data_IF_974495263691
#
_entry.id   IF_974495263691
#
_cell.length_a   1.000
_cell.length_b   1.000
_cell.length_c   1.000
_cell.angle_alpha   90.00
_cell.angle_beta   90.00
_cell.angle_gamma   90.00
#
_symmetry.space_group_name_H-M   'P 1'
#
loop_
_entity.id
_entity.type
_entity.pdbx_description
1 polymer ?
#
# COMPACT_ATOMS: atom_id res chain seq x y z
N UNK A 1 22.09 -46.75 -13.64
CA UNK A 1 20.87 -45.43 -12.92
C UNK A 1 20.35 -45.66 -11.98
N UNK A 2 21.66 -44.85 -10.60
CA UNK A 2 20.58 -44.69 -9.27
C UNK A 2 19.79 -43.66 -9.21
N UNK A 3 18.13 -44.39 -9.16
CA UNK A 3 17.35 -42.98 -8.70
C UNK A 3 17.99 -42.45 -7.47
N UNK A 4 18.45 -41.22 -7.46
CA UNK A 4 18.10 -40.30 -5.98
C UNK A 4 17.49 -40.02 -5.64
N UNK A 5 16.71 -40.69 -4.24
CA UNK A 5 15.68 -40.87 -3.81
C UNK A 5 15.93 -39.51 -2.77
N UNK A 6 15.42 -38.64 -3.64
CA UNK A 6 15.78 -36.98 -3.24
C UNK A 6 14.58 -36.91 -2.89
N UNK A 7 14.04 -37.11 -1.28
CA UNK A 7 13.08 -37.21 -1.06
C UNK A 7 12.43 -35.34 -0.34
N UNK A 8 12.05 -35.07 -1.74
CA UNK A 8 11.44 -33.23 -1.86
C UNK A 8 10.55 -32.93 -0.31
N UNK A 9 9.91 -33.96 0.55
CA UNK A 9 9.24 -34.38 1.29
C UNK A 9 10.33 -33.59 2.83
N UNK A 10 11.46 -34.01 2.80
CA UNK A 10 12.31 -33.73 3.97
C UNK A 10 13.22 -32.38 3.17
N UNK A 11 13.36 -32.43 2.37
CA UNK A 11 13.59 -31.17 2.46
C UNK A 11 12.95 -29.82 2.38
N UNK A 12 11.75 -29.86 2.04
CA UNK A 12 10.83 -29.20 2.31
C UNK A 12 10.01 -28.81 3.88
N UNK A 13 10.27 -30.27 4.40
CA UNK A 13 9.79 -29.98 5.83
C UNK A 13 11.20 -29.35 6.44
N UNK A 14 11.95 -29.73 6.31
CA UNK A 14 13.44 -28.99 6.92
C UNK A 14 13.51 -27.78 6.72
N UNK A 15 13.06 -27.06 5.54
CA UNK A 15 13.61 -25.62 5.01
C UNK A 15 12.20 -25.05 5.42
N UNK A 16 11.01 -25.48 5.39
CA UNK A 16 9.35 -24.74 6.25
C UNK A 16 9.65 -24.93 7.26
N UNK A 17 9.47 -26.25 8.19
CA UNK A 17 9.66 -25.91 9.74
C UNK A 17 9.91 -24.77 10.36
N UNK A 18 11.35 -24.64 9.46
CA UNK A 18 12.49 -23.15 10.51
C UNK A 18 11.68 -21.92 10.32
N UNK A 19 11.23 -21.57 8.92
CA UNK A 19 10.63 -20.58 8.33
C UNK A 19 9.44 -20.34 9.34
N UNK A 20 8.80 -20.97 9.10
CA UNK A 20 7.15 -21.00 9.68
C UNK A 20 7.29 -20.88 11.54
N UNK A 21 8.32 -21.77 11.77
CA UNK A 21 8.68 -21.12 13.60
C UNK A 21 9.03 -19.90 13.95
N UNK A 22 9.58 -19.69 13.11
CA UNK A 22 10.89 -18.06 13.31
C UNK A 22 9.73 -16.89 12.44
N UNK A 23 8.63 -16.99 12.11
CA UNK A 23 7.57 -15.92 11.16
C UNK A 23 7.12 -15.51 12.39
N UNK A 24 6.39 -16.25 13.07
CA UNK A 24 6.20 -15.83 14.15
C UNK A 24 6.63 -14.68 15.70
N UNK A 25 8.12 -15.35 15.69
CA UNK A 25 8.94 -14.57 17.05
C UNK A 25 9.45 -13.44 16.13
N UNK A 26 9.75 -13.67 14.90
CA UNK A 26 10.43 -12.52 13.77
C UNK A 26 8.85 -11.56 14.16
N UNK A 27 7.56 -11.92 13.99
CA UNK A 27 6.35 -10.34 13.56
C UNK A 27 6.06 -9.79 15.24
N UNK A 28 6.18 -10.74 16.25
CA UNK A 28 6.44 -10.52 17.73
C UNK A 28 7.28 -9.22 17.80
N UNK A 29 8.72 -9.44 17.22
CA UNK A 29 9.92 -8.69 17.16
C UNK A 29 9.95 -7.57 16.96
N UNK A 30 9.35 -7.38 15.49
CA UNK A 30 8.82 -6.19 14.98
C UNK A 30 7.97 -5.42 15.17
N UNK A 31 6.95 -6.15 15.84
CA UNK A 31 5.30 -5.78 16.33
C UNK A 31 6.02 -4.91 17.62
N UNK A 32 6.89 -5.49 18.51
CA UNK A 32 7.09 -4.93 19.33
C UNK A 32 8.04 -3.43 19.49
N UNK A 33 8.66 -3.54 18.68
CA UNK A 33 9.97 -2.81 18.02
C UNK A 33 9.42 -1.26 17.69
N UNK A 34 8.13 -2.10 16.48
CA UNK A 34 7.17 -0.68 16.17
C UNK A 34 6.12 -0.02 17.02
N UNK A 35 5.88 -0.59 17.86
CA UNK A 35 5.22 -0.49 19.69
C UNK A 35 5.95 0.84 20.28
N UNK A 36 7.44 0.21 20.50
CA UNK A 36 8.21 0.91 21.49
C UNK A 36 8.55 2.11 20.36
N UNK A 37 9.09 2.28 19.45
CA UNK A 37 9.54 3.25 18.89
C UNK A 37 8.41 4.23 18.26
N UNK A 38 7.00 4.08 18.67
CA UNK A 38 5.97 4.50 17.71
C UNK A 38 5.85 6.24 18.24
N UNK A 39 5.73 6.62 19.32
CA UNK A 39 6.09 8.21 19.78
C UNK A 39 7.20 8.83 19.32
N UNK A 40 7.98 8.21 18.88
CA UNK A 40 9.17 8.88 17.69
C UNK A 40 9.37 8.59 16.55
N UNK A 41 8.55 7.61 16.13
CA UNK A 41 8.43 7.03 14.97
C UNK A 41 7.35 8.14 14.05
N UNK A 42 6.23 8.58 15.01
CA UNK A 42 5.05 9.06 14.69
C UNK A 42 5.27 10.77 14.56
N UNK A 43 6.60 11.07 14.96
CA UNK A 43 7.10 12.80 15.01
C UNK A 43 7.88 13.31 13.94
N UNK A 44 8.46 11.67 13.13
CA UNK A 44 8.94 12.05 11.72
C UNK A 44 7.75 12.42 10.36
N UNK A 45 8.71 13.25 10.14
CA UNK A 45 7.60 14.19 8.55
C UNK A 45 7.04 13.16 7.36
N UNK A 46 7.82 12.26 8.22
CA UNK A 46 7.98 11.02 6.34
C UNK A 46 7.15 10.32 6.69
N UNK A 47 6.68 10.05 8.27
CA UNK A 47 5.46 8.72 8.64
C UNK A 47 4.24 9.58 8.45
N UNK A 48 4.39 11.02 8.35
CA UNK A 48 3.09 11.58 8.69
C UNK A 48 2.59 12.33 7.53
N UNK A 49 3.56 11.94 6.34
CA UNK A 49 3.43 12.10 4.56
C UNK A 49 2.75 10.89 4.32
N UNK A 50 3.35 9.53 4.49
CA UNK A 50 2.68 8.39 4.29
C UNK A 50 1.51 8.50 5.02
N UNK A 51 0.87 8.90 6.15
CA UNK A 51 -0.17 8.93 6.42
C UNK A 51 -0.74 9.67 5.86
N UNK A 52 -0.79 10.66 5.21
CA UNK A 52 -1.42 11.53 4.29
C UNK A 52 -1.78 10.45 3.42
N UNK A 53 -0.77 9.95 2.09
CA UNK A 53 -1.15 9.52 1.16
C UNK A 53 -2.06 8.16 1.59
N UNK A 54 -1.62 7.46 2.47
CA UNK A 54 -2.79 6.31 3.18
C UNK A 54 -4.33 6.84 3.48
N UNK A 55 -4.51 8.29 3.88
CA UNK A 55 -5.65 8.89 4.03
C UNK A 55 -6.75 8.91 2.34
N UNK A 56 -5.61 9.06 1.70
CA UNK A 56 -6.01 9.45 0.29
C UNK A 56 -5.67 8.41 -1.31
N UNK A 57 -5.96 6.67 -0.31
CA UNK A 57 -5.33 5.54 -0.98
C UNK A 57 -6.30 5.28 -2.11
N UNK A 58 -7.48 5.25 -1.98
CA UNK A 58 -8.38 5.57 -3.79
C UNK A 58 -7.91 6.91 -4.46
N UNK A 59 -8.05 7.72 -4.05
CA UNK A 59 -7.40 8.82 -4.97
C UNK A 59 -6.01 8.55 -5.97
N UNK A 60 -5.03 8.29 -4.72
CA UNK A 60 -3.88 8.18 -5.07
C UNK A 60 -3.65 6.51 -6.26
N UNK A 61 -4.32 6.00 -5.83
CA UNK A 61 -4.34 4.40 -6.55
C UNK A 61 -4.67 4.63 -8.55
N UNK A 62 -6.20 5.67 -7.91
CA UNK A 62 -6.29 6.31 -9.24
C UNK A 62 -5.31 7.35 -9.93
N UNK A 63 -5.11 8.61 -9.09
CA UNK A 63 -3.62 9.34 -9.69
C UNK A 63 -2.45 8.23 -10.59
N UNK A 64 -1.99 7.41 -9.77
CA UNK A 64 -1.05 6.65 -10.46
C UNK A 64 -1.78 5.68 -11.51
N UNK A 65 -2.52 5.26 -11.61
CA UNK A 65 -3.03 4.93 -12.32
C UNK A 65 -3.15 5.36 -13.72
N UNK A 66 -3.72 6.89 -13.76
CA UNK A 66 -3.89 7.99 -14.74
C UNK A 66 -2.87 8.00 -15.29
N UNK A 67 -1.24 8.37 -14.01
CA UNK A 67 -0.35 9.01 -14.31
C UNK A 67 -0.09 7.62 -15.37
N UNK A 68 0.36 6.40 -15.29
CA UNK A 68 0.64 5.44 -15.59
C UNK A 68 -0.01 5.12 -17.01
N UNK A 69 -1.11 5.03 -17.03
CA UNK A 69 -2.09 4.72 -18.37
C UNK A 69 -1.07 6.37 -19.57
N UNK A 70 -1.63 7.41 -18.97
CA UNK A 70 -0.96 8.47 -19.88
C UNK A 70 0.15 8.54 -20.11
N UNK A 71 1.26 7.90 -19.52
CA UNK A 71 2.75 8.11 -20.00
C UNK A 71 3.24 6.89 -20.86
N UNK A 72 2.24 5.57 -20.67
CA UNK A 72 2.90 4.78 -21.37
C UNK A 72 1.62 4.13 -22.70
N UNK A 73 0.55 4.69 -22.39
CA UNK A 73 -0.29 4.73 -23.65
C UNK A 73 -0.49 5.82 -24.63
N UNK A 74 -0.44 6.88 -23.96
CA UNK A 74 -0.57 8.65 -24.81
C UNK A 74 0.97 9.13 -25.01
N UNK A 75 2.05 8.47 -24.61
CA UNK A 75 2.78 9.18 -25.41
C UNK A 75 3.87 7.98 -26.00
N UNK A 76 2.75 6.94 -26.19
CA UNK A 76 3.20 5.05 -26.66
C UNK A 76 4.97 4.85 -26.22
N UNK A 77 5.68 5.42 -25.36
CA UNK A 77 6.52 4.50 -24.65
C UNK A 77 6.25 2.79 -23.93
N UNK A 78 5.44 2.36 -24.47
CA UNK A 78 5.42 1.22 -23.84
C UNK A 78 6.25 0.95 -25.11
N UNK A 79 6.82 -0.95 -23.85
CA UNK A 79 7.78 -1.54 -24.79
C UNK A 79 8.98 -0.83 -25.27
N UNK A 80 9.44 0.18 -25.05
CA UNK A 80 10.74 1.19 -25.59
C UNK A 80 11.79 1.30 -23.84
N UNK A 81 11.61 1.12 -22.53
CA UNK A 81 12.14 1.04 -21.38
C UNK A 81 12.58 -0.48 -20.79
N UNK A 82 13.65 -0.76 -20.42
CA UNK A 82 14.61 -0.93 -19.98
C UNK A 82 13.55 -1.46 -18.54
N UNK A 83 13.93 -2.68 -17.51
CA UNK A 83 13.02 -3.11 -16.00
C UNK A 83 13.79 -2.10 -15.76
N UNK A 84 15.35 -1.74 -15.21
CA UNK A 84 15.35 -0.75 -14.69
C UNK A 84 15.25 0.86 -14.64
N UNK A 85 15.11 1.29 -15.73
CA UNK A 85 14.30 2.72 -16.30
C UNK A 85 13.11 2.69 -15.84
N UNK A 86 12.75 1.31 -15.93
CA UNK A 86 10.45 1.63 -15.22
C UNK A 86 10.91 1.66 -13.76
N UNK A 87 11.63 0.73 -12.96
CA UNK A 87 11.94 0.70 -11.72
C UNK A 87 12.33 2.34 -11.51
N UNK A 88 13.15 2.89 -11.81
CA UNK A 88 13.49 4.72 -11.87
C UNK A 88 12.37 5.52 -11.92
N UNK A 89 11.09 5.23 -13.24
CA UNK A 89 10.14 5.93 -12.91
C UNK A 89 9.06 5.66 -11.73
N UNK A 90 9.16 4.62 -10.72
CA UNK A 90 8.55 4.77 -9.73
C UNK A 90 8.66 5.67 -8.77
N UNK A 91 10.16 5.94 -8.59
CA UNK A 91 10.55 7.23 -7.76
C UNK A 91 9.81 8.26 -7.39
N UNK A 92 9.47 8.73 -9.08
CA UNK A 92 8.90 10.62 -9.40
C UNK A 92 7.78 10.37 -9.42
N UNK A 93 6.56 8.84 -9.72
CA UNK A 93 5.56 8.58 -9.20
C UNK A 93 5.12 9.02 -8.42
N UNK A 94 5.67 8.25 -7.31
CA UNK A 94 5.34 7.94 -5.95
C UNK A 94 5.56 9.59 -4.78
N UNK A 95 6.79 10.05 -5.55
CA UNK A 95 7.03 11.27 -4.93
C UNK A 95 5.35 12.39 -5.44
N UNK A 96 5.40 12.60 -6.61
CA UNK A 96 4.23 13.25 -7.47
C UNK A 96 3.19 12.79 -6.59
N UNK A 97 2.59 11.27 -5.91
CA UNK A 97 1.78 11.09 -5.26
C UNK A 97 1.59 11.41 -3.86
N UNK A 98 3.04 11.34 -3.35
CA UNK A 98 3.07 12.19 -1.73
C UNK A 98 2.82 13.37 -1.86
N UNK A 99 3.48 14.07 -2.57
CA UNK A 99 3.32 15.83 -2.77
C UNK A 99 1.72 15.86 -3.26
N UNK A 100 1.48 15.22 -3.68
CA UNK A 100 -0.24 15.84 -4.17
C UNK A 100 -1.13 15.26 -3.07
N UNK A 101 -1.22 14.60 -2.49
CA UNK A 101 -1.29 14.07 -1.08
C UNK A 101 -1.37 14.76 0.12
N UNK A 102 -0.02 15.17 -0.04
CA UNK A 102 0.50 16.18 0.80
C UNK A 102 -0.36 17.73 1.01
N UNK A 103 -0.03 18.50 -0.08
CA UNK A 103 -0.83 19.63 -0.65
C UNK A 103 -2.40 19.62 -0.35
N UNK A 104 -2.94 18.89 -0.74
CA UNK A 104 -4.33 18.64 -0.67
C UNK A 104 -5.04 18.28 0.54
N UNK A 105 -4.42 17.36 1.47
CA UNK A 105 -4.61 17.48 2.70
C UNK A 105 -4.37 18.49 3.74
N UNK A 106 -3.77 19.36 3.31
CA UNK A 106 -3.49 20.78 3.68
C UNK A 106 -4.47 21.63 3.63
N UNK A 107 -5.50 21.63 2.38
CA UNK A 107 -6.70 22.58 1.94
C UNK A 107 -8.21 21.80 2.03
N UNK A 108 -7.78 20.34 1.94
CA UNK A 108 -9.07 19.47 2.00
C UNK A 108 -8.91 18.09 3.50
N UNK A 109 -10.19 17.89 3.88
CA UNK A 109 -9.76 17.01 5.18
C UNK A 109 -9.79 15.65 4.48
N UNK A 110 -10.22 15.87 3.26
CA UNK A 110 -10.30 13.90 3.00
C UNK A 110 -9.99 14.07 1.22
N UNK A 111 -9.66 12.41 0.40
CA UNK A 111 -9.33 12.42 -0.80
C UNK A 111 -10.96 12.93 -1.36
N UNK A 112 -10.49 13.17 -2.90
CA UNK A 112 -11.63 13.98 -3.66
C UNK A 112 -12.56 12.01 -4.32
N UNK A 113 -11.75 11.42 -4.41
CA UNK A 113 -12.69 10.36 -4.30
C UNK A 113 -12.97 9.49 -3.27
N UNK A 114 -12.72 9.46 -2.37
CA UNK A 114 -12.98 8.56 -1.14
C UNK A 114 -14.03 9.53 -0.61
N UNK A 115 -14.24 10.77 -0.68
CA UNK A 115 -15.50 11.75 -0.25
C UNK A 115 -16.41 10.88 -1.70
N UNK A 116 -16.26 10.96 -2.77
CA UNK A 116 -17.09 10.65 -3.69
C UNK A 116 -18.16 9.20 -3.39
N UNK A 117 -17.00 8.29 -2.92
CA UNK A 117 -17.07 6.93 -2.33
C UNK A 117 -18.20 7.21 -0.98
N UNK A 118 -17.39 7.87 -0.47
CA UNK A 118 -18.40 7.67 1.23
C UNK A 118 -19.91 8.06 0.65
N UNK A 119 -20.45 9.40 -0.62
CA UNK A 119 -21.29 9.64 -0.33
C UNK A 119 -22.23 8.92 -1.34
N UNK A 120 -21.63 7.54 -2.31
CA UNK A 120 -22.30 6.53 -3.31
C UNK A 120 -22.92 5.33 -2.14
N UNK A 121 -21.52 5.29 -0.87
CA UNK A 121 -21.78 4.15 -0.24
C UNK A 121 -23.54 4.67 0.68
N UNK A 122 -23.20 5.81 1.17
CA UNK A 122 -24.60 6.47 1.92
C UNK A 122 -25.43 6.19 1.31
N UNK A 123 -25.61 6.63 0.14
CA UNK A 123 -26.95 6.74 -0.93
C UNK A 123 -27.58 5.30 -0.78
N UNK A 124 -26.38 4.12 -1.60
CA UNK A 124 -26.51 2.99 -1.64
C UNK A 124 -27.12 1.88 -0.24
N UNK A 125 -26.08 2.55 0.87
CA UNK A 125 -26.66 1.96 2.26
C UNK A 125 -27.82 1.70 2.76
N UNK A 126 -29.26 2.31 1.76
CA UNK A 126 -30.31 2.63 2.09
C UNK A 126 -30.49 3.83 3.51
N UNK A 127 -31.67 4.74 3.67
CA UNK A 127 -32.13 4.67 4.63
C UNK A 127 -31.06 4.60 5.80
N UNK A 128 -30.63 5.16 6.63
CA UNK A 128 -30.07 5.40 7.96
C UNK A 128 -31.10 4.85 9.06
N UNK A 129 -31.38 3.43 9.16
CA UNK A 129 -32.25 3.20 10.51
C UNK A 129 -31.87 4.49 11.78
N UNK A 130 -32.51 5.40 11.88
CA UNK A 130 -32.94 6.18 13.20
C UNK A 130 -33.68 5.39 14.26
N UNK A 131 -33.33 4.61 15.31
CA UNK A 131 -33.93 4.46 16.02
C UNK A 131 -32.21 3.51 17.07
N UNK A 132 -32.54 4.64 17.79
CA UNK A 132 -33.59 4.45 19.08
C UNK A 132 -33.16 5.56 20.14
N UNK A 133 -33.94 6.22 20.55
CA UNK A 133 -34.16 7.39 21.92
C UNK A 133 -34.60 5.92 22.92
N UNK A 134 -33.55 5.95 23.72
CA UNK A 134 -33.85 4.84 24.89
C UNK A 134 -32.80 6.24 25.65
#
# INVERSE_FOLDING_TARGET
MAQLDWAYRWCAFLLQMPRELSAPFQAIGYASLFYGFWPQLSRFKLVLAIACVGRMALTNYLLQTLICTTLFYHLSLFMQFDRLELLAFVIPVWLANIFFSVIWLRYFRQGPVEWLWRQLTLRAAGPTISKTSR
#
